data_IF_172386009042
#
_entry.id   IF_172386009042
#
_cell.length_a   1.000
_cell.length_b   1.000
_cell.length_c   1.000
_cell.angle_alpha   90.00
_cell.angle_beta   90.00
_cell.angle_gamma   90.00
#
_symmetry.space_group_name_H-M   'P 1'
#
loop_
_entity.id
_entity.type
_entity.pdbx_description
1 polymer ?
#
# COMPACT_ATOMS: atom_id res chain seq x y z
N UNK A 1 -18.70 -14.26 10.88
CA UNK A 1 -18.67 -14.56 10.01
C UNK A 1 -17.53 -15.08 9.39
N UNK A 2 -17.65 -15.17 8.32
CA UNK A 2 -15.75 -15.82 7.40
C UNK A 2 -15.12 -14.51 6.23
N UNK A 3 -14.02 -14.00 7.33
CA UNK A 3 -13.52 -13.38 6.38
C UNK A 3 -13.12 -13.54 5.26
N UNK A 4 -14.27 -12.27 3.80
CA UNK A 4 -13.78 -12.79 2.72
C UNK A 4 -12.82 -12.68 1.36
N UNK A 5 -11.29 -11.64 2.59
CA UNK A 5 -10.28 -10.97 1.66
C UNK A 5 -9.03 -12.30 2.22
N UNK A 6 -9.17 -13.15 3.04
CA UNK A 6 -8.18 -14.04 4.00
C UNK A 6 -7.62 -14.47 2.69
N UNK A 7 -6.43 -14.55 2.72
CA UNK A 7 -5.47 -15.15 1.31
C UNK A 7 -5.46 -13.93 0.27
N UNK A 8 -6.37 -12.79 -0.02
CA UNK A 8 -6.11 -12.03 -1.10
C UNK A 8 -5.26 -11.24 -1.08
N UNK A 9 -4.34 -10.68 -1.84
CA UNK A 9 -3.78 -9.61 -1.75
C UNK A 9 -4.45 -8.75 -2.92
N UNK A 10 -4.85 -7.51 -3.14
CA UNK A 10 -5.01 -6.47 -4.02
C UNK A 10 -4.03 -5.05 -3.99
N UNK A 11 -3.55 -5.57 -5.06
CA UNK A 11 -2.29 -4.86 -5.68
C UNK A 11 -2.89 -3.32 -6.48
N UNK A 12 -2.46 -2.29 -5.53
CA UNK A 12 -2.63 -0.73 -6.01
C UNK A 12 -1.98 -0.05 -6.47
N UNK A 13 -1.22 0.05 -7.79
CA UNK A 13 -0.63 0.91 -8.45
C UNK A 13 -0.90 2.40 -8.72
N UNK A 14 -0.76 3.61 -7.72
CA UNK A 14 -0.55 4.86 -8.06
C UNK A 14 -0.29 5.51 -8.98
N UNK A 15 -1.46 6.43 -9.67
CA UNK A 15 -1.36 7.32 -11.42
C UNK A 15 -0.15 8.34 -10.70
N UNK A 16 -0.25 8.93 -11.55
CA UNK A 16 0.94 10.08 -11.33
C UNK A 16 0.07 11.35 -10.84
N UNK A 17 0.62 12.24 -10.03
CA UNK A 17 0.12 12.83 -9.42
C UNK A 17 0.04 12.69 -7.97
N UNK A 18 -0.38 11.43 -7.71
CA UNK A 18 -0.26 11.12 -6.10
C UNK A 18 1.12 10.93 -5.22
N UNK A 19 1.33 11.01 -3.95
CA UNK A 19 2.46 10.66 -3.27
C UNK A 19 1.99 9.91 -2.51
N UNK A 20 2.12 8.48 -2.20
CA UNK A 20 2.34 7.91 -1.69
C UNK A 20 2.96 7.64 -0.10
N UNK A 21 3.61 8.44 0.30
CA UNK A 21 4.32 8.89 1.25
C UNK A 21 3.09 9.62 2.21
N UNK A 22 2.58 10.49 1.64
CA UNK A 22 1.10 10.98 1.97
C UNK A 22 -0.05 10.51 2.42
N UNK A 23 0.20 9.51 1.72
CA UNK A 23 -1.00 8.22 1.77
C UNK A 23 -0.88 7.52 2.56
N UNK A 24 0.22 7.31 2.82
CA UNK A 24 0.93 6.01 4.02
C UNK A 24 0.76 6.77 5.15
N UNK A 25 1.05 8.30 5.55
CA UNK A 25 0.56 8.88 6.52
C UNK A 25 -0.81 8.90 6.97
N UNK A 26 -1.55 9.29 6.04
CA UNK A 26 -2.79 9.80 6.37
C UNK A 26 -3.46 8.23 6.51
N UNK A 27 -2.99 6.91 6.00
CA UNK A 27 -3.47 5.80 6.71
C UNK A 27 -3.17 5.50 8.51
N UNK A 28 -1.96 5.71 8.50
CA UNK A 28 -1.32 5.53 9.77
C UNK A 28 -2.36 6.52 10.86
N UNK A 29 -2.47 7.68 10.57
CA UNK A 29 -3.02 8.93 10.59
C UNK A 29 -5.16 8.36 11.15
N UNK A 30 -5.36 7.72 10.24
CA UNK A 30 -7.02 6.75 10.63
C UNK A 30 -6.54 5.75 10.91
N UNK A 31 -5.93 5.29 11.59
CA UNK A 31 -5.83 4.25 12.32
C UNK A 31 -5.74 2.77 11.37
N UNK A 32 -5.32 2.94 10.28
CA UNK A 32 -5.39 1.78 9.32
C UNK A 32 -4.29 1.09 9.97
N UNK A 33 -4.63 -0.68 10.02
CA UNK A 33 -3.80 -1.84 9.76
C UNK A 33 -2.52 -2.20 9.63
N UNK A 34 -1.44 -1.09 9.15
CA UNK A 34 -0.32 -1.14 8.85
C UNK A 34 0.44 -2.53 8.68
N UNK A 35 0.31 -3.42 7.50
CA UNK A 35 1.22 -4.70 7.88
C UNK A 35 2.44 -5.22 7.38
N UNK A 36 2.44 -3.87 6.50
CA UNK A 36 4.03 -3.78 6.01
C UNK A 36 4.43 -2.31 5.80
N UNK A 37 5.52 -1.82 6.64
CA UNK A 37 6.46 -0.65 6.25
C UNK A 37 6.02 -0.24 5.09
N UNK A 38 5.87 1.17 4.91
CA UNK A 38 6.72 1.49 3.33
C UNK A 38 8.09 1.60 2.92
N UNK A 39 8.60 1.42 2.29
CA UNK A 39 9.52 0.98 2.00
C UNK A 39 9.89 1.16 0.31
N UNK A 40 11.32 1.70 -0.49
CA UNK A 40 11.43 2.09 -1.73
C UNK A 40 12.37 0.16 -1.99
N UNK A 41 11.64 -0.33 -3.23
CA UNK A 41 12.03 -1.90 -3.22
C UNK A 41 12.89 -1.81 -4.42
N UNK A 42 13.89 -2.99 -4.42
CA UNK A 42 15.30 -2.78 -5.27
C UNK A 42 15.27 -2.84 -6.76
N UNK A 43 13.47 -2.61 -7.21
CA UNK A 43 13.20 -2.98 -8.91
C UNK A 43 12.74 -1.30 -8.94
N UNK A 44 13.04 -0.19 -7.52
CA UNK A 44 12.62 0.58 -8.30
C UNK A 44 10.92 1.14 -7.87
N UNK A 45 9.95 0.31 -6.41
CA UNK A 45 8.88 0.74 -6.52
C UNK A 45 8.88 1.19 -4.90
N UNK A 46 8.04 2.16 -4.64
CA UNK A 46 7.77 2.59 -2.88
C UNK A 46 6.62 1.91 -2.93
N UNK A 47 6.39 1.49 -1.71
CA UNK A 47 5.35 0.71 -0.87
C UNK A 47 5.02 0.56 0.19
N UNK A 48 3.52 -0.16 0.52
CA UNK A 48 3.32 -0.33 1.88
C UNK A 48 2.32 -1.36 1.48
N UNK A 49 1.92 -2.11 2.72
CA UNK A 49 0.50 -3.06 2.94
C UNK A 49 0.09 -2.71 4.08
N UNK A 50 -1.34 -2.71 4.22
CA UNK A 50 -2.61 -2.06 4.95
C UNK A 50 -3.61 -3.55 5.01
N UNK A 51 -4.47 -3.76 6.18
CA UNK A 51 -5.33 -4.69 6.29
C UNK A 51 -6.66 -4.21 6.22
N UNK A 52 -7.31 -4.86 5.33
CA UNK A 52 -8.63 -4.08 5.34
C UNK A 52 -9.95 -5.03 6.66
N UNK A 53 -11.25 -4.38 7.24
CA UNK A 53 -11.96 -5.21 8.10
C UNK A 53 -12.39 -6.38 7.29
N UNK A 54 -12.26 -7.24 6.13
CA UNK A 54 -12.78 -8.33 5.57
C UNK A 54 -11.90 -8.95 5.53
N UNK A 55 -10.64 -8.60 5.77
CA UNK A 55 -8.87 -9.62 5.83
C UNK A 55 -8.32 -9.64 4.51
N UNK A 56 -9.10 -8.37 3.61
CA UNK A 56 -7.50 -8.26 2.73
C UNK A 56 -6.32 -7.72 2.87
N UNK A 57 -5.54 -7.89 1.89
CA UNK A 57 -4.09 -7.44 1.84
C UNK A 57 -3.89 -6.67 0.99
N UNK A 58 -4.05 -5.08 1.39
CA UNK A 58 -4.05 -4.25 0.73
C UNK A 58 -2.31 -3.66 -0.07
N UNK A 59 -1.90 -3.85 -0.79
CA UNK A 59 -0.51 -3.51 -1.35
C UNK A 59 -0.47 -1.95 -2.11
N UNK A 60 -0.30 -1.38 -1.94
CA UNK A 60 -0.31 0.06 -2.09
C UNK A 60 0.83 0.57 -3.01
N UNK A 61 1.19 0.65 -3.97
CA UNK A 61 2.57 1.22 -4.43
C UNK A 61 2.25 2.07 -5.60
N UNK A 62 4.13 3.14 -6.26
CA UNK A 62 3.94 3.82 -6.58
C UNK A 62 5.45 3.45 -7.54
N UNK A 63 5.30 3.41 -8.55
CA UNK A 63 6.35 3.84 -9.64
C UNK A 63 7.20 4.77 -9.32
N UNK A 64 8.71 4.59 -8.80
CA UNK A 64 9.67 6.13 -8.88
C UNK A 64 10.16 6.03 -10.22
N UNK A 65 9.76 7.49 -10.80
CA UNK A 65 10.42 7.82 -12.03
C UNK A 65 12.01 7.80 -12.18
N UNK A 66 12.54 6.58 -12.69
CA UNK A 66 14.07 7.13 -13.22
C UNK A 66 14.53 8.60 -13.77
N UNK A 67 15.10 8.91 -12.56
CA UNK A 67 15.90 10.12 -12.90
C UNK A 67 16.50 9.89 -14.90
N UNK A 68 16.49 10.34 -15.54
CA UNK A 68 17.20 10.45 -16.70
C UNK A 68 18.57 10.83 -17.29
#
# INVERSE_FOLDING_TARGET
>A
MSKRGTGVQIYINLGEGLNIDAIYKAAQDSGALITKEIETRDWGERAFNASDLDGYNLMIAQQLKKEG
#
